data_IF_125931897470
#
_entry.id   IF_125931897470
#
_cell.length_a   1.000
_cell.length_b   1.000
_cell.length_c   1.000
_cell.angle_alpha   90.00
_cell.angle_beta   90.00
_cell.angle_gamma   90.00
#
_symmetry.space_group_name_H-M   'P 1'
#
loop_
_entity.id
_entity.type
_entity.pdbx_description
1 polymer ?
#
# COMPACT_ATOMS: atom_id res chain seq x y z
N UNK A 1 58.74 41.70 25.09
CA UNK A 1 57.89 43.20 25.85
C UNK A 1 56.49 42.98 24.60
N UNK A 2 55.57 42.44 24.96
CA UNK A 2 53.99 42.71 24.22
C UNK A 2 53.64 41.93 22.75
N UNK A 3 52.64 41.05 23.25
CA UNK A 3 51.21 41.23 22.73
C UNK A 3 51.21 40.40 21.38
N UNK A 4 50.96 39.57 21.54
CA UNK A 4 50.14 39.00 20.06
C UNK A 4 49.44 37.90 20.44
N UNK A 5 48.40 37.61 21.06
CA UNK A 5 47.64 36.78 21.74
C UNK A 5 46.14 37.24 21.18
N UNK A 6 45.53 36.97 20.86
CA UNK A 6 43.69 37.13 20.49
C UNK A 6 43.53 37.29 18.86
N UNK A 7 43.41 36.24 17.99
CA UNK A 7 42.70 36.44 16.63
C UNK A 7 42.29 35.23 16.32
N UNK A 8 43.33 34.17 16.33
CA UNK A 8 42.98 32.84 15.56
C UNK A 8 41.53 31.62 16.34
N UNK A 9 41.66 32.19 17.86
CA UNK A 9 40.53 31.14 18.32
C UNK A 9 38.91 31.49 17.47
N UNK A 10 38.55 32.85 17.75
CA UNK A 10 37.37 33.52 17.07
C UNK A 10 36.75 32.65 15.57
N UNK A 11 37.85 32.90 15.00
CA UNK A 11 37.90 32.41 13.16
C UNK A 11 37.37 31.17 13.31
N UNK A 12 38.58 30.36 14.20
CA UNK A 12 38.34 28.60 13.53
C UNK A 12 37.28 28.27 14.62
N UNK A 13 36.58 28.72 14.88
CA UNK A 13 35.14 28.41 15.94
C UNK A 13 33.59 28.80 15.21
N UNK A 14 34.22 30.03 14.38
CA UNK A 14 32.98 30.33 13.56
C UNK A 14 33.01 29.33 12.24
N UNK A 15 33.78 28.98 11.76
CA UNK A 15 34.48 27.95 10.43
C UNK A 15 34.00 26.73 10.56
N UNK A 16 34.32 25.47 12.04
CA UNK A 16 33.84 24.76 12.53
C UNK A 16 31.95 24.61 12.55
N UNK A 17 31.45 25.67 13.36
CA UNK A 17 29.97 26.05 13.10
C UNK A 17 29.37 26.23 12.15
N UNK A 18 29.83 26.46 10.88
CA UNK A 18 29.69 27.13 9.50
C UNK A 18 29.79 25.72 9.18
N UNK A 19 31.20 24.61 9.15
CA UNK A 19 31.65 23.44 8.64
C UNK A 19 30.40 22.45 9.04
N UNK A 20 29.76 22.50 10.51
CA UNK A 20 28.98 21.60 11.19
C UNK A 20 27.51 21.80 10.84
N UNK A 21 27.48 23.44 10.52
CA UNK A 21 25.85 23.81 9.89
C UNK A 21 26.05 22.90 8.69
N UNK A 22 26.79 22.51 7.79
CA UNK A 22 26.58 22.53 6.63
C UNK A 22 26.47 21.13 6.26
N UNK A 23 27.25 20.67 7.38
CA UNK A 23 27.17 18.71 7.41
C UNK A 23 26.12 18.52 7.87
N UNK A 24 25.01 19.17 8.78
CA UNK A 24 24.16 18.87 9.32
C UNK A 24 22.84 18.42 8.47
N UNK A 25 22.63 19.75 7.74
CA UNK A 25 21.92 20.19 6.61
C UNK A 25 22.30 19.29 5.65
N UNK A 26 23.41 18.92 5.03
CA UNK A 26 23.57 17.95 3.80
C UNK A 26 23.13 16.17 4.59
N UNK A 27 22.91 15.96 6.16
CA UNK A 27 23.05 14.88 6.63
C UNK A 27 21.41 14.64 6.66
N UNK A 28 20.55 15.85 6.48
CA UNK A 28 19.29 16.01 6.52
C UNK A 28 18.56 15.53 5.68
N UNK A 29 19.48 16.19 4.37
CA UNK A 29 19.02 16.36 2.84
C UNK A 29 18.61 14.65 2.38
N UNK A 30 20.09 14.03 3.12
CA UNK A 30 20.40 12.35 2.42
C UNK A 30 19.28 11.33 2.29
N UNK A 31 18.50 11.48 2.85
CA UNK A 31 17.10 10.55 3.14
C UNK A 31 15.59 11.24 2.72
N UNK A 32 15.60 11.91 1.58
CA UNK A 32 14.37 13.01 1.24
C UNK A 32 14.94 13.34 -0.31
N UNK A 33 14.57 12.62 -0.72
CA UNK A 33 14.17 12.71 -2.07
C UNK A 33 14.31 13.93 -2.86
N UNK A 34 13.01 14.67 -2.44
CA UNK A 34 12.47 15.49 -2.49
C UNK A 34 11.84 16.40 -1.46
N UNK A 35 12.96 17.19 -0.65
CA UNK A 35 12.54 18.31 0.42
C UNK A 35 11.61 18.93 0.35
N UNK A 36 11.23 19.62 -0.57
CA UNK A 36 10.64 20.47 -0.83
C UNK A 36 8.67 20.26 -1.01
N UNK A 37 8.46 19.51 -1.64
CA UNK A 37 7.27 18.91 -1.96
C UNK A 37 7.68 16.75 -1.48
N UNK A 38 7.81 16.24 -0.71
CA UNK A 38 7.05 14.89 -0.72
C UNK A 38 6.13 14.97 -1.29
N UNK A 39 6.26 13.54 -2.21
CA UNK A 39 4.95 12.57 -2.87
C UNK A 39 4.31 12.39 -1.35
N UNK A 40 2.80 12.44 -1.29
CA UNK A 40 1.74 11.71 -0.64
C UNK A 40 1.14 10.83 -1.04
N UNK A 41 1.17 9.66 -0.66
CA UNK A 41 0.26 8.53 -0.88
C UNK A 41 -1.03 8.14 0.35
N UNK A 42 -2.28 8.13 -0.05
CA UNK A 42 -2.89 7.11 0.53
C UNK A 42 -3.16 5.91 0.70
N UNK A 43 -2.40 5.63 1.83
CA UNK A 43 -3.10 3.74 1.50
C UNK A 43 -3.97 2.92 2.78
N UNK A 44 -5.12 2.50 1.88
CA UNK A 44 -6.13 2.02 2.44
C UNK A 44 -5.91 0.42 3.16
N UNK A 45 -6.38 0.15 3.80
CA UNK A 45 -6.64 -0.99 4.47
C UNK A 45 -8.16 -1.52 5.20
N UNK A 46 -8.59 -2.80 4.45
CA UNK A 46 -9.92 -3.05 4.97
C UNK A 46 -10.23 -3.07 6.43
N UNK A 47 -11.25 -2.66 6.78
CA UNK A 47 -11.77 -2.62 8.20
C UNK A 47 -12.13 -4.34 8.33
N UNK A 48 -12.14 -5.01 9.75
CA UNK A 48 -12.49 -6.28 10.17
C UNK A 48 -14.37 -6.52 9.32
N UNK A 49 -14.24 -7.82 9.08
CA UNK A 49 -15.09 -8.07 8.67
C UNK A 49 -15.49 -9.67 9.22
N UNK A 50 -16.50 -10.16 9.20
CA UNK A 50 -17.04 -11.89 8.68
C UNK A 50 -17.12 -12.69 7.97
N UNK A 51 -15.99 -14.12 7.68
CA UNK A 51 -16.34 -14.35 6.52
C UNK A 51 -17.64 -15.54 6.41
N UNK A 52 -18.57 -15.49 5.64
CA UNK A 52 -19.43 -16.23 5.47
C UNK A 52 -19.28 -17.35 5.15
N UNK A 53 -18.37 -18.13 4.48
CA UNK A 53 -17.97 -19.00 3.61
C UNK A 53 -17.06 -19.83 5.31
N UNK A 54 -16.30 -19.41 6.08
CA UNK A 54 -15.42 -19.69 6.77
C UNK A 54 -15.96 -19.68 8.09
N UNK A 55 -16.87 -18.08 8.51
CA UNK A 55 -16.81 -17.61 9.83
C UNK A 55 -15.93 -17.15 10.48
N UNK A 56 -14.87 -16.71 9.62
CA UNK A 56 -13.74 -15.97 10.61
C UNK A 56 -13.91 -15.00 10.59
N UNK A 57 -13.05 -14.24 11.80
CA UNK A 57 -12.11 -12.51 11.56
C UNK A 57 -11.80 -12.54 10.68
N UNK A 58 -12.06 -11.73 9.54
CA UNK A 58 -10.70 -11.45 8.25
C UNK A 58 -10.84 -9.94 8.19
N UNK A 59 -9.68 -9.68 7.90
CA UNK A 59 -9.01 -8.22 8.17
C UNK A 59 -8.41 -7.51 6.54
N UNK A 60 -7.20 -6.84 6.93
CA UNK A 60 -6.21 -6.41 5.90
C UNK A 60 -5.11 -7.64 6.16
N UNK A 61 -4.20 -7.49 5.26
CA UNK A 61 -3.32 -9.10 5.05
C UNK A 61 -1.40 -7.41 5.60
N UNK A 62 -0.93 -7.66 6.10
CA UNK A 62 -0.13 -7.13 7.01
C UNK A 62 1.29 -7.01 6.08
N UNK A 63 1.77 -7.88 5.04
CA UNK A 63 2.84 -7.49 4.12
C UNK A 63 2.51 -6.98 3.23
N UNK A 64 0.98 -6.75 3.31
CA UNK A 64 0.48 -6.16 1.56
C UNK A 64 0.18 -4.51 1.85
N UNK A 65 0.35 -3.81 3.92
CA UNK A 65 0.42 -2.94 4.42
C UNK A 65 1.57 -2.58 4.81
N UNK A 66 2.42 -3.29 5.15
CA UNK A 66 3.81 -2.59 5.62
C UNK A 66 4.77 -2.83 4.22
N UNK A 67 5.21 -3.48 3.81
CA UNK A 67 5.98 -3.80 2.43
C UNK A 67 5.63 -2.69 1.55
N UNK A 68 4.24 -2.70 0.97
CA UNK A 68 4.55 -1.03 0.12
C UNK A 68 4.50 0.55 1.11
N UNK A 69 4.58 0.49 2.44
CA UNK A 69 4.82 1.51 3.36
C UNK A 69 5.87 1.64 3.05
N UNK A 70 6.98 0.50 3.49
CA UNK A 70 8.28 1.49 3.78
C UNK A 70 8.88 1.51 2.15
N UNK A 71 8.53 0.59 1.16
CA UNK A 71 8.83 1.20 -0.53
C UNK A 71 8.80 2.80 -0.47
N UNK A 72 7.20 3.53 -0.06
CA UNK A 72 7.71 4.52 -0.48
C UNK A 72 7.98 5.54 0.64
N UNK A 73 8.04 4.96 1.98
CA UNK A 73 8.48 5.92 3.37
C UNK A 73 10.50 6.26 2.75
N UNK A 74 10.78 4.99 1.90
CA UNK A 74 12.27 4.75 2.00
C UNK A 74 12.96 5.65 0.67
N UNK A 75 11.80 5.86 -0.10
CA UNK A 75 11.60 6.95 -1.17
C UNK A 75 11.64 8.65 -0.69
N UNK A 76 11.30 8.38 0.53
CA UNK A 76 10.78 9.69 1.31
C UNK A 76 9.24 10.57 0.88
N UNK A 77 8.18 9.44 0.77
CA UNK A 77 7.12 9.97 0.36
C UNK A 77 6.47 9.72 1.93
N UNK A 78 5.41 10.87 2.29
CA UNK A 78 4.62 10.40 3.13
C UNK A 78 2.98 9.72 2.35
N UNK A 79 3.02 8.85 4.22
CA UNK A 79 1.94 7.97 3.47
C UNK A 79 0.94 8.48 4.93
N UNK A 80 -0.43 8.07 4.47
CA UNK A 80 -1.29 8.56 5.51
C UNK A 80 -2.12 6.88 5.62
N UNK A 81 -2.63 6.55 6.39
CA UNK A 81 -2.88 4.92 6.08
C UNK A 81 -4.48 5.13 6.76
N UNK A 82 -5.46 4.91 6.15
CA UNK A 82 -6.88 4.94 6.18
C UNK A 82 -7.75 3.83 6.44
N UNK A 83 -8.60 3.55 6.31
CA UNK A 83 -9.80 2.55 6.46
C UNK A 83 -11.16 3.33 6.18
N UNK A 84 -11.98 2.16 4.88
CA UNK A 84 -13.01 2.74 4.77
C UNK A 84 -14.24 3.01 6.14
N UNK A 85 -14.21 2.81 7.13
CA UNK A 85 -14.94 3.33 8.08
C UNK A 85 -14.18 4.03 9.60
N UNK A 86 -12.98 4.47 8.98
CA UNK A 86 -11.90 4.44 10.22
C UNK A 86 -11.80 3.32 11.42
N UNK A 87 -11.07 3.80 12.38
CA UNK A 87 -11.25 2.91 13.96
C UNK A 87 -9.83 2.33 13.82
N UNK A 88 -9.66 1.15 14.29
CA UNK A 88 -8.77 0.18 14.32
C UNK A 88 -8.56 -0.87 13.82
N UNK A 89 -7.67 -0.98 12.68
CA UNK A 89 -7.16 -2.22 11.71
C UNK A 89 -7.34 -3.34 12.59
N UNK A 90 -8.24 -4.78 12.14
CA UNK A 90 -7.40 -5.87 12.65
C UNK A 90 -7.06 -6.74 11.14
N UNK A 91 -5.86 -7.29 11.32
CA UNK A 91 -5.53 -8.43 9.97
C UNK A 91 -5.86 -9.66 9.81
N UNK A 92 -6.04 -9.99 9.15
CA UNK A 92 -6.61 -11.60 8.79
C UNK A 92 -4.51 -12.55 9.95
N UNK A 93 -5.54 -13.49 10.24
CA UNK A 93 -4.74 -14.19 11.17
C UNK A 93 -3.28 -15.27 10.40
N UNK A 94 -3.40 -15.88 9.20
CA UNK A 94 -2.49 -16.05 8.88
C UNK A 94 -1.16 -15.17 7.97
N UNK A 95 -1.77 -13.73 8.18
CA UNK A 95 -0.92 -12.77 7.89
C UNK A 95 -0.25 -11.84 9.16
N UNK A 96 -0.41 -12.71 10.34
CA UNK A 96 0.28 -11.98 11.69
C UNK A 96 1.85 -12.79 11.81
N UNK A 97 2.81 -12.29 11.89
CA UNK A 97 4.06 -12.75 11.80
C UNK A 97 3.87 -13.48 13.36
N UNK A 98 3.17 -13.06 14.65
CA UNK A 98 3.10 -13.85 15.35
C UNK A 98 2.24 -14.91 15.87
N UNK A 99 1.09 -15.19 14.84
CA UNK A 99 -0.03 -15.72 15.17
C UNK A 99 1.11 -17.56 15.17
N UNK A 100 -0.06 -18.30 15.68
CA UNK A 100 0.47 -19.57 16.10
C UNK A 100 0.81 -20.57 14.73
N UNK A 101 0.08 -20.02 13.54
CA UNK A 101 0.31 -20.90 12.63
C UNK A 101 1.51 -21.08 11.81
N UNK A 102 2.47 -19.76 12.35
CA UNK A 102 3.66 -19.57 11.84
C UNK A 102 3.77 -19.64 10.52
N UNK A 103 2.70 -18.86 9.61
CA UNK A 103 2.52 -19.14 8.13
C UNK A 103 3.34 -17.68 7.97
N UNK A 104 3.07 -16.69 8.51
CA UNK A 104 4.00 -15.15 8.17
C UNK A 104 5.04 -14.82 8.89
N UNK A 105 5.59 -16.14 9.67
CA UNK A 105 6.96 -15.91 10.42
C UNK A 105 8.10 -15.28 10.43
N UNK A 106 7.98 -15.64 8.90
CA UNK A 106 9.53 -15.28 8.44
C UNK A 106 8.98 -13.22 7.71
N UNK A 107 8.15 -12.94 7.59
CA UNK A 107 7.67 -11.56 7.58
C UNK A 107 8.09 -10.71 8.84
N UNK A 108 9.49 -10.48 9.04
CA UNK A 108 10.64 -9.56 10.17
C UNK A 108 9.97 -8.43 9.39
N UNK A 109 9.45 -8.21 8.27
CA UNK A 109 8.83 -6.33 7.95
C UNK A 109 7.97 -6.20 8.40
N UNK A 110 6.61 -6.86 8.15
CA UNK A 110 5.48 -6.81 9.25
C UNK A 110 5.66 -6.58 10.90
N UNK A 111 6.67 -7.98 11.56
CA UNK A 111 6.98 -7.83 13.17
C UNK A 111 7.63 -6.51 13.24
N UNK A 112 8.50 -5.82 12.54
CA UNK A 112 9.07 -4.54 12.71
C UNK A 112 8.11 -3.52 13.21
N UNK A 113 7.22 -3.45 12.24
CA UNK A 113 6.20 -2.65 11.99
C UNK A 113 5.22 -2.70 13.27
N UNK A 114 4.42 -3.87 13.61
CA UNK A 114 4.04 -4.20 14.71
C UNK A 114 4.78 -3.63 16.39
N UNK A 115 5.91 -4.17 16.31
CA UNK A 115 6.90 -4.08 17.69
C UNK A 115 7.03 -2.74 17.72
N UNK A 116 7.00 -1.69 16.74
CA UNK A 116 7.64 -0.05 16.99
C UNK A 116 6.58 0.66 17.09
N UNK A 117 6.65 1.03 18.44
CA UNK A 117 5.11 1.78 18.92
C UNK A 117 4.99 3.03 18.18
N UNK A 118 5.83 3.39 17.16
CA UNK A 118 5.30 4.66 16.28
C UNK A 118 4.18 3.65 14.92
N UNK A 119 4.84 3.07 14.77
CA UNK A 119 4.20 2.39 13.39
C UNK A 119 2.84 1.59 13.84
N UNK A 120 2.72 0.93 15.37
CA UNK A 120 1.81 0.65 15.71
C UNK A 120 0.40 1.03 15.77
N UNK A 121 0.80 2.19 16.00
CA UNK A 121 -0.54 3.18 16.13
C UNK A 121 -1.23 3.60 15.28
N UNK A 122 -0.12 3.72 13.64
CA UNK A 122 -0.87 3.87 12.40
C UNK A 122 -1.96 3.21 11.97
N UNK A 123 -2.35 2.30 13.15
CA UNK A 123 -3.28 0.85 12.38
C UNK A 123 -4.17 1.04 14.04
N UNK A 124 -3.91 1.68 14.59
CA UNK A 124 -4.55 1.70 15.92
C UNK A 124 -6.00 2.65 15.69
N UNK A 125 -6.25 3.43 14.99
CA UNK A 125 -6.83 4.60 14.94
C UNK A 125 -7.03 5.34 13.67
N UNK A 126 -7.33 4.49 12.46
CA UNK A 126 -7.16 4.88 11.25
C UNK A 126 -8.08 6.03 10.83
N UNK A 127 -7.96 7.20 10.10
CA UNK A 127 -9.21 8.09 9.82
C UNK A 127 -10.35 7.45 8.93
N UNK A 128 -11.42 7.53 8.09
CA UNK A 128 -11.91 6.89 7.52
C UNK A 128 -11.82 7.66 5.97
N UNK A 129 -11.82 7.22 4.81
CA UNK A 129 -12.05 7.37 3.84
C UNK A 129 -12.86 8.64 2.99
N UNK A 130 -13.64 8.73 3.95
CA UNK A 130 -14.53 10.18 3.76
C UNK A 130 -13.34 11.71 3.87
N UNK A 131 -12.43 11.67 4.45
CA UNK A 131 -11.46 12.24 5.31
C UNK A 131 -10.35 12.76 4.17
N UNK A 132 -10.97 12.01 2.99
CA UNK A 132 -9.71 12.21 2.10
C UNK A 132 -9.96 13.00 0.82
N UNK A 133 -8.71 13.89 0.59
CA UNK A 133 -8.95 15.20 -0.18
C UNK A 133 -8.07 14.70 -1.76
N UNK A 134 -8.92 14.43 -2.80
CA UNK A 134 -7.98 13.72 -3.80
C UNK A 134 -6.66 14.48 -4.23
N UNK A 135 -6.93 16.16 -4.23
CA UNK A 135 -5.72 16.89 -4.39
C UNK A 135 -4.66 16.89 -3.35
N UNK A 136 -4.88 16.06 -2.18
CA UNK A 136 -4.01 16.17 -0.88
C UNK A 136 -2.96 15.03 -1.49
N UNK A 137 -3.03 14.28 -2.38
CA UNK A 137 -2.43 13.53 -2.50
C UNK A 137 -1.81 12.79 -3.71
N UNK A 138 -0.66 12.29 -3.84
CA UNK A 138 -0.17 11.85 -5.34
C UNK A 138 -0.71 10.58 -6.25
N UNK A 139 -1.11 9.73 -4.71
CA UNK A 139 -1.60 8.12 -5.36
C UNK A 139 -2.65 7.92 -4.28
N UNK A 140 -3.20 6.39 -4.42
CA UNK A 140 -3.68 6.00 -3.55
C UNK A 140 -3.43 4.88 -4.29
N UNK A 141 -2.94 3.77 -2.55
CA UNK A 141 -2.71 2.18 -2.52
C UNK A 141 -3.54 1.56 -1.45
N UNK A 142 -4.41 0.39 -2.50
CA UNK A 142 -5.21 -0.74 -1.71
C UNK A 142 -4.74 -1.39 -1.50
N UNK A 143 -4.90 -2.02 -0.04
CA UNK A 143 -3.73 -3.00 0.59
C UNK A 143 -4.93 -4.41 0.29
N UNK A 144 -5.09 -5.48 0.13
CA UNK A 144 -5.56 -7.03 0.45
C UNK A 144 -5.94 -6.69 1.48
N UNK A 145 -5.91 -8.79 1.51
CA UNK A 145 -6.75 -9.70 2.92
C UNK A 145 -7.93 -10.25 2.16
N UNK A 146 -8.57 -11.02 3.00
CA UNK A 146 -9.56 -11.37 2.94
C UNK A 146 -10.68 -10.67 3.10
N UNK A 147 -10.72 -9.44 4.07
CA UNK A 147 -11.82 -8.60 4.37
C UNK A 147 -12.39 -7.73 3.03
N UNK A 148 -11.65 -7.59 2.08
CA UNK A 148 -11.73 -6.64 0.64
C UNK A 148 -12.91 -7.61 -0.01
N UNK A 149 -13.09 -8.73 0.01
CA UNK A 149 -14.00 -9.67 -0.40
C UNK A 149 -15.71 -9.23 -0.44
N UNK A 150 -15.36 -9.15 1.10
CA UNK A 150 -17.11 -8.49 1.92
C UNK A 150 -17.28 -7.07 1.73
N UNK A 151 -16.20 -6.26 2.10
CA UNK A 151 -16.18 -4.92 2.60
C UNK A 151 -16.12 -3.75 1.47
N UNK A 152 -14.78 -3.88 0.24
CA UNK A 152 -14.45 -3.12 -0.52
C UNK A 152 -15.69 -3.57 -2.13
N UNK A 153 -15.92 -4.84 -2.21
CA UNK A 153 -16.23 -5.15 -3.26
C UNK A 153 -17.47 -4.71 -3.56
N UNK A 154 -18.43 -4.18 -2.45
CA UNK A 154 -19.54 -2.96 -2.75
C UNK A 154 -19.64 -1.76 -2.35
N UNK A 155 -18.52 -1.34 -1.54
CA UNK A 155 -18.32 -0.01 -1.30
C UNK A 155 -18.05 0.92 -2.50
N UNK A 156 -19.24 1.71 -2.45
CA UNK A 156 -19.76 2.37 -4.00
C UNK A 156 -18.52 3.84 -3.60
N UNK A 157 -18.13 4.35 -2.34
CA UNK A 157 -17.51 5.79 -1.81
C UNK A 157 -16.23 5.16 -2.08
N UNK A 158 -15.44 4.08 -2.17
CA UNK A 158 -14.29 3.35 -2.31
C UNK A 158 -14.14 3.35 -3.54
N UNK A 159 -15.46 2.89 -4.68
CA UNK A 159 -15.18 2.65 -6.08
C UNK A 159 -15.01 3.90 -6.60
N UNK A 160 -15.48 5.04 -5.95
CA UNK A 160 -15.75 6.52 -6.49
C UNK A 160 -14.51 7.52 -5.84
N UNK A 161 -13.89 6.87 -5.03
CA UNK A 161 -12.52 7.25 -4.99
C UNK A 161 -11.45 6.87 -5.41
N UNK A 162 -11.70 5.54 -5.87
CA UNK A 162 -10.32 5.50 -6.51
C UNK A 162 -10.35 5.74 -8.18
N UNK A 163 -11.81 5.74 -8.54
CA UNK A 163 -11.66 6.44 -9.89
C UNK A 163 -11.87 7.79 -9.82
N UNK A 164 -11.88 8.83 -8.92
CA UNK A 164 -11.71 9.93 -8.67
C UNK A 164 -10.12 10.27 -8.77
N UNK A 165 -9.04 9.49 -8.11
CA UNK A 165 -7.52 9.70 -8.38
C UNK A 165 -6.94 8.54 -9.73
N UNK A 166 -7.99 7.97 -10.39
CA UNK A 166 -7.39 7.84 -11.87
C UNK A 166 -7.72 8.41 -12.85
N UNK A 167 -9.03 9.72 -13.08
CA UNK A 167 -9.51 10.59 -13.86
C UNK A 167 -8.46 11.36 -13.36
N UNK A 168 -8.19 11.59 -12.02
CA UNK A 168 -7.00 13.00 -11.72
C UNK A 168 -5.94 12.56 -12.41
N UNK A 169 -5.70 11.24 -12.99
CA UNK A 169 -4.03 10.83 -13.75
C UNK A 169 -3.34 11.16 -12.29
N UNK A 170 -3.71 10.86 -11.13
CA UNK A 170 -2.89 10.38 -10.06
C UNK A 170 -2.78 8.68 -10.05
N UNK A 171 -1.58 8.25 -9.25
CA UNK A 171 -1.22 6.62 -9.46
C UNK A 171 -2.12 5.92 -8.19
N UNK A 172 -2.72 4.61 -9.06
CA UNK A 172 -3.65 3.96 -8.40
C UNK A 172 -2.80 2.83 -8.39
N UNK A 173 -2.53 2.32 -6.95
CA UNK A 173 -2.21 1.01 -6.72
C UNK A 173 -3.21 -0.01 -5.98
N UNK A 174 -3.33 -1.20 -6.42
CA UNK A 174 -3.97 -2.37 -5.59
C UNK A 174 -3.74 -3.17 -6.00
N UNK A 175 -3.67 -4.22 -4.39
CA UNK A 175 -3.18 -5.90 -4.65
C UNK A 175 -3.97 -6.63 -4.33
N UNK A 176 -3.81 -7.98 -4.24
CA UNK A 176 -4.36 -9.07 -4.27
C UNK A 176 -5.69 -8.94 -4.07
N UNK A 177 -6.64 -9.18 -3.26
CA UNK A 177 -7.86 -8.82 -3.03
C UNK A 177 -8.97 -8.01 -3.19
N UNK A 178 -7.59 -6.95 -3.22
CA UNK A 178 -8.56 -5.56 -3.13
C UNK A 178 -8.62 -5.30 -4.39
N UNK A 179 -8.01 -5.93 -5.11
CA UNK A 179 -8.36 -5.78 -6.82
C UNK A 179 -10.20 -6.27 -7.16
N UNK A 180 -10.86 -6.55 -5.93
CA UNK A 180 -12.20 -6.77 -6.64
C UNK A 180 -12.90 -5.54 -7.00
N UNK A 181 -12.07 -4.43 -6.29
CA UNK A 181 -13.01 -3.19 -6.22
C UNK A 181 -13.36 -2.64 -8.16
N UNK A 182 -12.01 -3.34 -8.77
CA UNK A 182 -12.09 -3.53 -10.59
C UNK A 182 -13.03 -3.55 -10.75
N UNK A 183 -13.74 -5.22 -10.39
CA UNK A 183 -15.30 -5.66 -11.18
C UNK A 183 -16.15 -4.56 -11.13
N UNK A 184 -16.10 -3.57 -10.49
CA UNK A 184 -17.28 -2.60 -10.24
C UNK A 184 -16.85 -1.27 -10.47
N UNK A 185 -15.81 -0.73 -10.34
CA UNK A 185 -15.65 0.73 -10.18
C UNK A 185 -15.73 1.49 -11.60
N UNK A 186 -16.24 2.29 -11.74
CA UNK A 186 -16.86 2.80 -13.10
C UNK A 186 -16.55 4.43 -13.23
N UNK A 187 -16.03 4.78 -14.40
CA UNK A 187 -15.49 5.91 -14.70
C UNK A 187 -16.40 6.37 -14.73
N UNK A 188 -16.27 7.73 -15.13
CA UNK A 188 -17.77 8.83 -15.20
C UNK A 188 -18.36 8.37 -16.36
N UNK A 189 -17.76 7.99 -17.18
CA UNK A 189 -17.97 7.28 -18.65
C UNK A 189 -19.07 6.10 -18.91
N UNK A 190 -19.39 5.75 -17.42
CA UNK A 190 -19.68 4.74 -17.20
C UNK A 190 -19.21 3.36 -17.50
N UNK A 191 -18.25 2.81 -18.16
CA UNK A 191 -17.35 1.69 -18.24
C UNK A 191 -16.80 1.30 -17.14
N UNK A 192 -16.38 0.35 -17.12
CA UNK A 192 -15.47 -0.55 -15.92
C UNK A 192 -13.98 0.38 -16.41
N UNK A 193 -12.99 0.44 -14.96
CA UNK A 193 -12.17 1.02 -15.18
C UNK A 193 -11.33 0.52 -15.50
N UNK A 194 -11.11 -0.80 -15.45
CA UNK A 194 -10.34 -2.13 -16.61
C UNK A 194 -10.81 -2.18 -17.50
N UNK A 195 -11.54 -1.88 -18.55
CA UNK A 195 -12.14 -2.10 -20.22
C UNK A 195 -10.98 -1.24 -20.70
N UNK A 196 -10.19 -2.45 -21.90
CA UNK A 196 -8.89 -1.85 -22.47
C UNK A 196 -7.67 -1.92 -21.62
N UNK A 197 -7.76 -2.45 -20.63
CA UNK A 197 -6.23 -2.21 -19.61
C UNK A 197 -5.52 -3.85 -19.24
N UNK A 198 -4.52 -4.01 -18.96
CA UNK A 198 -3.90 -5.03 -18.65
C UNK A 198 -3.65 -4.80 -17.00
N UNK A 199 -4.16 -6.14 -16.33
CA UNK A 199 -3.86 -5.25 -14.73
C UNK A 199 -3.61 -7.71 -14.16
N UNK A 200 -3.58 -7.48 -12.88
CA UNK A 200 -3.81 -8.63 -12.09
C UNK A 200 -4.16 -8.64 -11.06
N UNK A 201 -4.78 -9.31 -10.16
CA UNK A 201 -5.17 -9.63 -8.90
C UNK A 201 -4.95 -11.09 -8.31
N UNK A 202 -5.72 -11.51 -7.61
CA UNK A 202 -5.94 -12.67 -6.82
C UNK A 202 -5.91 -13.72 -7.51
N UNK A 203 -5.15 -14.84 -7.83
CA UNK A 203 -5.00 -15.48 -9.30
C UNK A 203 -6.25 -16.87 -8.73
N UNK A 204 -6.39 -17.58 -9.89
CA UNK A 204 -7.49 -19.23 -9.32
C UNK A 204 -6.49 -20.40 -8.95
N UNK A 205 -5.54 -19.96 -9.10
CA UNK A 205 -4.65 -21.24 -8.73
C UNK A 205 -4.02 -21.04 -7.36
N UNK A 206 -4.47 -19.32 -7.12
CA UNK A 206 -3.84 -19.02 -5.72
C UNK A 206 -4.81 -19.23 -4.70
N UNK A 207 -5.91 -19.18 -5.41
CA UNK A 207 -7.56 -19.59 -4.49
C UNK A 207 -7.44 -21.23 -4.28
N UNK A 208 -7.34 -22.16 -5.49
CA UNK A 208 -7.56 -23.59 -4.84
C UNK A 208 -6.42 -23.81 -4.42
N UNK A 209 -4.76 -23.46 -4.06
CA UNK A 209 -3.96 -23.29 -3.36
C UNK A 209 -4.35 -23.24 -1.68
N UNK A 210 -5.35 -22.19 -1.66
CA UNK A 210 -5.90 -21.51 -0.23
C UNK A 210 -7.24 -22.98 0.26
N UNK A 211 -7.53 -22.78 -0.90
CA UNK A 211 -9.02 -23.48 -0.37
C UNK A 211 -8.59 -25.13 -0.49
N UNK A 212 -7.82 -25.80 -0.66
CA UNK A 212 -7.04 -26.71 -0.93
C UNK A 212 -6.40 -26.89 0.90
N UNK A 213 -5.57 -25.72 1.21
CA UNK A 213 -4.16 -25.88 2.15
C UNK A 213 -5.63 -26.17 3.27
N UNK A 214 -6.70 -25.29 3.64
CA UNK A 214 -8.16 -25.24 4.18
C UNK A 214 -8.49 -26.55 4.33
N UNK A 215 -9.07 -26.69 3.51
CA UNK A 215 -9.67 -27.85 3.10
C UNK A 215 -11.68 -27.24 2.88
N UNK A 216 -11.34 -26.17 2.99
CA UNK A 216 -13.13 -25.93 2.32
C UNK A 216 -12.60 -24.30 1.33
N UNK A 217 -13.89 -23.83 1.12
CA UNK A 217 -14.20 -22.76 0.25
C UNK A 217 -13.58 -21.87 1.13
N UNK A 218 -12.61 -20.28 0.75
CA UNK A 218 -12.19 -19.25 1.70
C UNK A 218 -13.27 -18.31 1.12
N UNK A 219 -13.39 -18.04 -0.38
CA UNK A 219 -13.91 -17.00 -0.87
C UNK A 219 -15.30 -17.05 -1.36
N UNK A 220 -15.78 -15.79 -1.01
CA UNK A 220 -17.47 -16.13 -1.73
C UNK A 220 -17.31 -16.04 -3.35
N UNK A 221 -16.35 -15.30 -4.12
CA UNK A 221 -16.15 -16.11 -6.04
C UNK A 221 -15.01 -15.83 -5.58
N UNK A 222 -13.76 -15.94 -6.92
CA UNK A 222 -12.77 -15.59 -6.91
C UNK A 222 -12.40 -14.71 -8.90
N UNK A 223 -11.92 -13.69 -7.86
CA UNK A 223 -11.57 -12.74 -9.04
C UNK A 223 -10.56 -12.91 -10.82
N UNK A 224 -10.39 -13.98 -10.71
CA UNK A 224 -9.51 -13.87 -12.30
C UNK A 224 -11.13 -14.31 -12.79
N UNK A 225 -12.16 -15.02 -12.45
CA UNK A 225 -13.29 -16.30 -12.67
C UNK A 225 -13.34 -15.26 -13.37
N UNK A 226 -14.21 -13.58 -12.29
CA UNK A 226 -15.29 -13.08 -12.39
C UNK A 226 -14.76 -11.51 -13.63
N UNK A 227 -13.10 -11.21 -13.51
CA UNK A 227 -12.38 -10.26 -14.60
C UNK A 227 -12.63 -11.06 -16.25
N UNK A 228 -12.60 -12.64 -16.29
CA UNK A 228 -13.10 -13.00 -17.48
C UNK A 228 -13.76 -13.01 -18.33
N UNK A 229 -14.74 -12.36 -17.27
CA UNK A 229 -16.44 -12.56 -17.82
C UNK A 229 -16.39 -10.68 -18.55
N UNK A 230 -15.81 -9.79 -18.21
CA UNK A 230 -15.74 -8.07 -18.61
C UNK A 230 -15.10 -8.26 -19.68
N UNK A 231 -15.99 -8.33 -20.87
CA UNK A 231 -15.06 -7.68 -22.11
C UNK A 231 -14.16 -6.97 -22.04
N UNK A 232 -13.08 -6.92 -23.31
CA UNK A 232 -11.94 -5.81 -23.61
C UNK A 232 -11.11 -5.29 -22.28
N UNK A 233 -11.15 -6.45 -21.77
CA UNK A 233 -10.16 -6.65 -20.60
C UNK A 233 -8.95 -7.60 -20.75
N UNK A 234 -7.37 -7.51 -20.01
CA UNK A 234 -6.78 -7.93 -19.87
C UNK A 234 -6.14 -8.59 -18.70
N UNK A 235 -7.17 -9.13 -17.97
CA UNK A 235 -6.38 -9.79 -16.64
C UNK A 235 -5.14 -11.10 -17.31
N UNK A 236 -4.30 -10.90 -16.50
CA UNK A 236 -2.30 -11.84 -16.72
C UNK A 236 -2.40 -12.16 -15.47
N UNK A 237 -2.28 -13.52 -15.48
CA UNK A 237 -1.21 -13.86 -13.79
C UNK A 237 -0.05 -14.41 -14.37
N UNK A 238 1.30 -13.92 -13.34
CA UNK A 238 2.16 -14.90 -13.01
C UNK A 238 2.08 -16.26 -12.07
N UNK A 239 3.34 -16.16 -11.85
CA UNK A 239 3.61 -17.61 -11.09
C UNK A 239 2.58 -17.17 -9.75
N UNK A 240 2.81 -18.68 -9.48
CA UNK A 240 1.94 -19.16 -8.10
C UNK A 240 2.62 -18.79 -6.98
N UNK A 241 2.02 -17.63 -6.14
CA UNK A 241 2.73 -17.20 -4.89
C UNK A 241 3.95 -16.70 -5.49
N UNK A 242 4.40 -16.31 -6.83
CA UNK A 242 5.67 -15.13 -6.85
C UNK A 242 5.29 -13.82 -7.21
N UNK A 243 6.01 -12.71 -6.35
CA UNK A 243 5.60 -11.84 -6.72
C UNK A 243 5.68 -10.97 -8.23
N UNK A 244 4.28 -10.69 -8.50
CA UNK A 244 3.52 -10.37 -9.34
C UNK A 244 3.01 -9.19 -9.97
N UNK A 245 3.53 -7.74 -10.95
CA UNK A 245 2.79 -6.28 -10.62
C UNK A 245 2.81 -6.13 -11.74
N UNK A 246 1.41 -5.46 -12.23
CA UNK A 246 1.29 -5.01 -13.14
C UNK A 246 0.79 -3.10 -13.65
N UNK A 247 1.53 -2.57 -14.52
CA UNK A 247 1.39 -1.34 -14.84
C UNK A 247 0.46 -1.07 -16.02
N UNK A 248 -0.31 -0.25 -16.25
CA UNK A 248 -1.31 0.39 -17.32
C UNK A 248 -1.45 1.68 -17.14
N UNK A 249 -0.62 2.57 -17.72
CA UNK A 249 -0.66 3.91 -17.55
C UNK A 249 -0.49 4.44 -15.77
N UNK A 250 -1.92 5.07 -14.95
CA UNK A 250 -1.57 5.14 -14.02
C UNK A 250 -2.47 4.39 -12.85
N UNK A 251 -2.91 3.38 -13.89
CA UNK A 251 -3.44 1.67 -12.86
C UNK A 251 -2.05 0.97 -12.40
N UNK A 252 -1.75 1.11 -11.31
CA UNK A 252 -1.24 -0.72 -10.83
C UNK A 252 -1.88 -1.82 -10.09
N UNK A 253 -1.25 -3.05 -10.19
CA UNK A 253 -2.02 -3.62 -9.42
C UNK A 253 -0.97 -4.84 -9.40
N UNK A 254 -1.14 -5.89 -8.22
CA UNK A 254 -0.30 -6.73 -7.73
C UNK A 254 -1.15 -7.67 -7.29
N UNK A 255 -0.61 -8.94 -7.85
CA UNK A 255 -1.21 -10.45 -7.71
C UNK A 255 -1.53 -10.42 -6.16
N UNK A 256 -0.09 -10.69 -5.27
CA UNK A 256 -1.33 -11.20 -3.82
C UNK A 256 -0.09 -10.62 -3.16
N UNK A 257 -0.05 -11.52 -1.59
CA UNK A 257 0.59 -11.19 -1.12
C UNK A 257 2.41 -10.27 -0.59
N UNK A 258 2.63 -11.22 -1.81
CA UNK A 258 4.31 -10.90 -2.10
C UNK A 258 4.38 -9.72 -3.03
N UNK A 259 3.30 -9.59 -3.80
CA UNK A 259 3.33 -8.13 -5.02
C UNK A 259 3.07 -6.79 -4.58
N UNK A 260 3.19 -6.43 -2.85
CA UNK A 260 3.06 -5.40 -2.53
C UNK A 260 4.04 -4.23 -2.57
N UNK A 261 5.23 -5.13 -2.45
CA UNK A 261 6.52 -4.09 -2.66
C UNK A 261 6.84 -3.77 -4.15
N UNK A 262 6.78 -4.93 -5.43
CA UNK A 262 6.66 -4.64 -6.59
C UNK A 262 5.74 -3.75 -7.20
N UNK A 263 4.44 -3.63 -6.80
CA UNK A 263 3.29 -2.63 -7.29
C UNK A 263 4.04 -1.26 -6.43
N UNK A 264 4.36 -1.41 -5.12
CA UNK A 264 4.71 -0.43 -4.59
C UNK A 264 5.69 1.00 -5.99
N UNK A 265 7.05 -0.09 -6.61
CA UNK A 265 8.16 0.22 -7.05
C UNK A 265 7.23 0.74 -8.12
N UNK A 266 6.18 0.25 -8.96
CA UNK A 266 6.00 0.65 -10.24
C UNK A 266 5.33 2.08 -10.16
N UNK A 267 4.58 2.07 -9.09
CA UNK A 267 4.02 3.23 -8.50
C UNK A 267 4.80 4.58 -8.29
N UNK A 268 5.97 4.14 -7.78
CA UNK A 268 7.05 5.32 -7.29
C UNK A 268 7.80 5.06 -8.88
N UNK A 269 7.99 4.46 -9.92
CA UNK A 269 8.04 5.02 -11.45
C UNK A 269 7.23 5.78 -12.04
N UNK A 270 6.09 5.28 -11.45
CA UNK A 270 4.89 6.22 -12.32
C UNK A 270 5.09 7.31 -12.17
N UNK A 271 5.11 7.61 -10.81
CA UNK A 271 5.06 9.04 -9.99
C UNK A 271 6.51 10.05 -10.30
N UNK A 272 7.49 9.00 -10.71
CA UNK A 272 8.69 9.42 -11.47
C UNK A 272 10.13 10.70 -10.73
N UNK A 273 10.47 9.39 -10.04
CA UNK A 273 11.50 10.05 -9.19
C UNK A 273 13.00 9.72 -9.83
#
# INVERSE_FOLDING_TARGET
>A
MYLCKNNISFRFVHILHQKFKIIVTMSASLNVLNSEKPKKIALIAANVSVSKQTGWHIGFWWAELTHPYWEFVEKGYQVDIYSPEGGTLVADGFSDPEDASGYSAHDLISLGFKKSPHHAKLVENTPSIDQIKVADYDGIFLTGGQSPMYTFIDNEKLHRLVVAFYEAKKAVGIVCHATCVLLKAKTSDGKLLVEGKTWTGFADDEEKFADNFVGQKIQPFWIEEEAKKIANTNFITGGVFRAFAVRDGNLITGQQQFSGAAAAKLMIEALGV
#
